data_IF_793463321398
#
_entry.id   IF_793463321398
#
_cell.length_a   1.000
_cell.length_b   1.000
_cell.length_c   1.000
_cell.angle_alpha   90.00
_cell.angle_beta   90.00
_cell.angle_gamma   90.00
#
_symmetry.space_group_name_H-M   'P 1'
#
loop_
_entity.id
_entity.type
_entity.pdbx_description
1 polymer ?
#
# COMPACT_ATOMS: atom_id res chain seq x y z
N UNK A 1 -1.99 -3.16 -21.43
CA UNK A 1 -2.49 -4.39 -20.02
C UNK A 1 -3.14 -4.24 -18.79
N UNK A 2 -3.50 -4.60 -18.49
CA UNK A 2 -4.63 -4.55 -17.13
C UNK A 2 -4.16 -4.77 -15.65
N UNK A 3 -3.83 -3.43 -15.31
CA UNK A 3 -3.74 -4.01 -13.45
C UNK A 3 -4.65 -4.42 -12.71
N UNK A 4 -4.87 -5.41 -12.21
CA UNK A 4 -5.59 -5.88 -10.90
C UNK A 4 -5.47 -5.55 -10.30
N UNK A 5 -6.75 -4.34 -9.68
CA UNK A 5 -7.00 -3.78 -8.61
C UNK A 5 -7.63 -4.05 -7.53
N UNK A 6 -6.80 -4.57 -6.21
CA UNK A 6 -7.62 -5.22 -5.29
C UNK A 6 -7.69 -4.23 -3.93
N UNK A 7 -8.56 -4.82 -3.14
CA UNK A 7 -9.09 -4.02 -2.38
C UNK A 7 -9.10 -4.55 -0.67
N UNK A 8 -8.67 -4.73 -0.08
CA UNK A 8 -8.02 -5.31 1.07
C UNK A 8 -8.32 -4.34 1.93
N UNK A 9 -9.77 -4.89 2.99
CA UNK A 9 -10.50 -4.26 3.95
C UNK A 9 -9.57 -4.67 4.92
N UNK A 10 -9.64 -4.55 6.01
CA UNK A 10 -9.17 -4.49 7.45
C UNK A 10 -9.72 -3.87 8.86
N UNK A 11 -10.75 -4.32 9.39
CA UNK A 11 -11.20 -3.94 10.81
C UNK A 11 -10.37 -2.96 11.38
N UNK A 12 -9.17 -3.58 11.78
CA UNK A 12 -8.14 -2.47 12.54
C UNK A 12 -7.67 -1.15 11.73
N UNK A 13 -7.64 -1.52 10.13
CA UNK A 13 -6.25 -0.81 9.85
C UNK A 13 -7.22 -0.05 8.33
N UNK A 14 -8.64 -0.37 8.19
CA UNK A 14 -9.01 0.48 6.89
C UNK A 14 -8.62 -0.76 5.56
N UNK A 15 -8.62 0.25 4.61
CA UNK A 15 -8.54 -0.28 2.80
C UNK A 15 -6.95 -0.40 2.85
N UNK A 16 -6.37 -1.35 2.10
CA UNK A 16 -5.11 -0.95 1.43
C UNK A 16 -5.32 -1.42 -0.33
N UNK A 17 -5.34 -0.54 -1.14
CA UNK A 17 -5.04 -0.93 -2.38
C UNK A 17 -3.99 -1.77 -2.91
N UNK A 18 -4.04 -2.82 -3.36
CA UNK A 18 -3.25 -3.49 -4.12
C UNK A 18 -3.30 -3.45 -5.45
N UNK A 19 -2.21 -3.83 -6.34
CA UNK A 19 -2.13 -4.14 -7.96
C UNK A 19 -1.04 -5.15 -8.45
N UNK A 20 -0.99 -5.88 -8.96
CA UNK A 20 -0.59 -6.65 -9.24
C UNK A 20 0.12 -6.35 -10.45
N UNK A 21 1.69 -6.25 -10.43
CA UNK A 21 2.35 -5.57 -11.91
C UNK A 21 3.08 -6.79 -12.52
N UNK A 22 3.17 -7.07 -13.26
CA UNK A 22 3.96 -8.80 -13.67
C UNK A 22 4.22 -9.49 -12.79
N UNK A 23 2.80 -9.83 -11.89
CA UNK A 23 3.09 -11.21 -11.13
C UNK A 23 3.48 -10.88 -9.77
N UNK A 24 3.87 -9.03 -9.47
CA UNK A 24 4.37 -9.24 -8.58
C UNK A 24 3.25 -8.26 -7.68
N UNK A 25 2.80 -8.28 -6.42
CA UNK A 25 2.64 -7.48 -5.22
C UNK A 25 2.77 -6.12 -5.32
N UNK A 26 2.18 -4.81 -5.50
CA UNK A 26 2.69 -3.61 -5.59
C UNK A 26 1.26 -2.99 -4.60
N UNK A 27 1.45 -1.89 -4.03
CA UNK A 27 0.46 -1.33 -2.54
C UNK A 27 0.91 -0.32 -2.97
N UNK A 28 -0.24 0.63 -2.82
CA UNK A 28 -0.39 1.78 -2.70
C UNK A 28 0.23 2.56 -1.66
N UNK A 29 0.89 3.57 -1.88
CA UNK A 29 1.93 3.66 -0.72
C UNK A 29 1.76 4.57 0.87
N UNK A 30 0.73 5.32 -0.14
CA UNK A 30 0.16 6.26 1.12
C UNK A 30 -1.20 5.27 1.50
N UNK A 31 -1.86 4.44 1.14
CA UNK A 31 -2.49 3.28 1.53
C UNK A 31 -1.29 2.96 3.12
N UNK A 32 -0.66 2.34 2.49
CA UNK A 32 0.12 1.80 3.92
C UNK A 32 0.68 2.69 5.09
N UNK A 33 1.14 3.63 4.32
CA UNK A 33 1.88 4.73 5.72
C UNK A 33 0.80 5.82 6.10
N UNK A 34 -0.64 5.38 5.63
CA UNK A 34 -2.05 6.04 6.42
C UNK A 34 -1.57 5.18 7.33
N UNK A 35 -1.97 3.61 7.20
CA UNK A 35 -1.94 2.42 8.13
C UNK A 35 -1.21 2.30 9.17
N UNK A 36 -0.03 2.85 8.98
CA UNK A 36 1.27 2.49 10.09
C UNK A 36 0.91 3.91 10.74
N UNK A 37 0.40 4.68 10.46
CA UNK A 37 0.23 6.16 11.52
C UNK A 37 0.72 7.21 10.97
N UNK A 38 2.00 7.31 9.77
CA UNK A 38 2.85 8.04 9.65
C UNK A 38 1.22 9.49 9.55
N UNK A 39 1.82 10.59 9.92
CA UNK A 39 1.20 11.90 9.67
C UNK A 39 1.52 12.46 8.78
N UNK A 40 2.81 12.30 7.80
CA UNK A 40 2.75 13.14 6.57
C UNK A 40 3.41 11.72 5.65
N UNK A 41 2.18 11.46 5.28
CA UNK A 41 2.16 9.95 4.15
C UNK A 41 3.37 10.05 3.05
N UNK A 42 3.17 11.13 2.06
CA UNK A 42 4.49 11.63 1.58
C UNK A 42 5.24 11.52 1.75
N UNK A 43 5.90 12.30 2.91
CA UNK A 43 6.90 12.31 3.49
C UNK A 43 7.32 10.90 4.10
N UNK A 44 6.59 10.20 4.20
CA UNK A 44 7.26 9.14 4.91
C UNK A 44 7.87 8.10 3.59
N UNK A 45 7.10 8.05 2.84
CA UNK A 45 7.32 7.32 1.24
C UNK A 45 8.28 7.87 0.79
N UNK A 46 8.81 9.44 0.48
CA UNK A 46 9.68 9.33 0.42
C UNK A 46 11.13 9.56 1.11
N UNK A 47 11.09 9.08 2.00
CA UNK A 47 11.94 8.74 2.64
C UNK A 47 12.36 7.51 3.02
N UNK A 48 11.28 6.91 2.82
CA UNK A 48 11.99 5.36 3.32
C UNK A 48 11.40 4.34 2.22
N UNK A 49 11.19 4.77 1.38
CA UNK A 49 11.06 4.37 0.14
C UNK A 49 11.99 4.41 -1.20
N UNK A 50 12.47 2.90 -1.70
CA UNK A 50 13.15 3.43 -3.24
C UNK A 50 12.60 3.15 -4.37
N UNK A 51 12.28 2.54 -4.57
CA UNK A 51 11.33 1.71 -5.39
C UNK A 51 10.02 2.08 -6.18
N UNK A 52 9.53 3.32 -5.89
CA UNK A 52 8.23 4.20 -6.04
C UNK A 52 7.81 3.62 -7.18
N UNK A 53 6.67 3.51 -7.95
CA UNK A 53 6.32 3.61 -9.30
C UNK A 53 5.35 4.31 -9.41
N UNK A 54 4.94 4.73 -10.29
CA UNK A 54 3.42 5.74 -10.54
C UNK A 54 2.32 4.73 -11.12
N UNK A 55 1.45 4.42 -11.22
CA UNK A 55 0.67 4.01 -11.58
C UNK A 55 -0.75 4.32 -11.49
N UNK A 56 -1.51 4.20 -12.78
CA UNK A 56 -2.85 4.37 -13.09
C UNK A 56 -4.07 3.59 -12.65
N UNK A 57 -5.46 4.29 -11.60
CA UNK A 57 -6.14 3.30 -11.10
C UNK A 57 -7.08 3.62 -11.22
N UNK A 58 -8.69 3.11 -11.31
CA UNK A 58 -9.93 3.57 -11.49
C UNK A 58 -10.06 4.73 -10.27
N UNK A 59 -10.71 5.61 -10.92
CA UNK A 59 -11.26 6.61 -10.38
C UNK A 59 -12.25 6.26 -9.15
N UNK A 60 -12.49 6.17 -7.37
CA UNK A 60 -13.59 5.58 -7.12
C UNK A 60 -14.78 6.38 -7.25
N UNK A 61 -15.04 7.46 -8.01
CA UNK A 61 -16.12 8.15 -8.14
C UNK A 61 -16.57 8.18 -9.45
N UNK A 62 -16.12 7.84 -10.38
CA UNK A 62 -16.06 8.00 -11.88
C UNK A 62 -15.58 6.91 -12.35
N UNK A 63 -16.29 6.66 -13.59
CA UNK A 63 -15.85 5.38 -14.17
C UNK A 63 -15.13 5.42 -15.35
N UNK A 64 -14.83 7.05 -15.81
CA UNK A 64 -14.64 7.47 -16.92
C UNK A 64 -13.20 8.28 -16.67
N UNK A 65 -12.38 8.40 -15.44
CA UNK A 65 -11.35 9.01 -14.52
C UNK A 65 -10.39 7.88 -14.59
N UNK A 66 -9.21 8.02 -14.54
CA UNK A 66 -8.47 7.66 -13.66
C UNK A 66 -7.36 8.56 -12.70
N UNK A 67 -7.30 7.88 -11.79
CA UNK A 67 -5.94 8.28 -10.21
C UNK A 67 -4.94 7.85 -10.28
N UNK A 68 -3.88 9.03 -10.38
CA UNK A 68 -1.93 8.30 -10.72
C UNK A 68 -1.56 8.37 -9.26
N UNK A 69 -1.58 7.25 -9.04
CA UNK A 69 -0.94 7.17 -7.72
C UNK A 69 0.59 6.23 -7.64
N UNK A 70 0.94 6.38 -6.47
CA UNK A 70 2.63 5.59 -6.07
C UNK A 70 2.06 4.66 -5.92
N UNK A 71 2.90 3.92 -6.43
CA UNK A 71 2.84 2.30 -5.77
C UNK A 71 4.00 1.40 -5.08
N UNK A 72 4.26 1.23 -4.09
CA UNK A 72 5.80 0.36 -4.26
C UNK A 72 5.68 -1.15 -3.60
N UNK A 73 6.97 -1.80 -3.86
CA UNK A 73 6.75 -2.93 -3.83
C UNK A 73 6.73 -3.24 -2.58
N UNK A 74 6.65 -4.83 -2.50
CA UNK A 74 6.87 -5.74 -1.19
C UNK A 74 8.11 -5.24 -0.08
N UNK A 75 8.99 -5.30 -0.73
CA UNK A 75 10.30 -4.40 0.38
C UNK A 75 10.40 -3.07 0.82
N UNK A 76 9.80 -2.11 -0.44
CA UNK A 76 9.76 -0.82 0.14
C UNK A 76 8.32 -1.04 1.60
N UNK A 77 7.30 -2.08 1.58
CA UNK A 77 6.50 -1.77 2.73
C UNK A 77 6.97 -2.21 4.17
N UNK A 78 8.21 -3.37 3.70
CA UNK A 78 8.61 -3.49 5.35
C UNK A 78 9.47 -2.27 5.44
N UNK A 79 9.75 -1.56 4.76
CA UNK A 79 10.60 -0.15 4.97
C UNK A 79 9.76 0.44 5.98
N UNK A 80 8.29 0.73 5.51
CA UNK A 80 7.75 1.85 6.20
C UNK A 80 7.62 0.90 7.22
N UNK A 81 7.16 -0.29 7.50
CA UNK A 81 6.76 -1.10 8.93
C UNK A 81 7.86 -0.79 9.78
N UNK A 82 9.05 -1.04 9.55
CA UNK A 82 10.19 -1.01 9.95
C UNK A 82 10.58 0.21 10.96
N UNK A 83 10.31 1.48 10.16
CA UNK A 83 10.22 2.40 10.66
C UNK A 83 8.84 3.21 10.80
N UNK A 84 8.73 2.33 11.28
CA UNK A 84 7.43 3.19 12.20
C UNK A 84 7.07 2.99 13.74
N UNK A 85 7.14 3.70 14.41
CA UNK A 85 7.10 3.78 16.08
C UNK A 85 6.06 3.44 16.78
N UNK A 86 5.15 3.45 15.81
CA UNK A 86 3.61 3.47 16.50
C UNK A 86 3.01 2.31 16.42
N UNK A 87 2.11 1.99 17.43
CA UNK A 87 1.27 0.49 17.87
C UNK A 87 0.88 0.02 16.89
N UNK A 88 0.40 0.37 15.94
CA UNK A 88 -0.25 -0.14 14.58
C UNK A 88 0.85 -0.88 13.74
N UNK A 89 1.75 -0.69 13.56
CA UNK A 89 3.07 -1.07 12.68
C UNK A 89 2.96 -2.71 13.25
N UNK A 90 2.90 -3.01 14.52
CA UNK A 90 3.21 -4.47 15.09
C UNK A 90 2.48 -5.37 14.27
N UNK A 91 0.75 -4.65 14.76
CA UNK A 91 -0.07 -5.32 14.51
C UNK A 91 -0.54 -5.55 12.78
N UNK A 92 0.11 -4.52 11.76
CA UNK A 92 0.14 -4.43 10.16
C UNK A 92 1.18 -5.60 9.78
N UNK A 93 2.51 -5.51 10.68
CA UNK A 93 3.72 -6.22 10.43
C UNK A 93 2.75 -7.71 10.53
N UNK A 94 2.30 -8.32 11.35
CA UNK A 94 1.58 -9.39 11.73
C UNK A 94 0.82 -10.25 10.79
N UNK A 95 -0.22 -8.59 10.05
CA UNK A 95 -1.29 -9.11 9.39
C UNK A 95 -0.64 -9.74 7.71
N UNK A 96 0.56 -8.97 7.64
CA UNK A 96 1.35 -8.70 6.44
C UNK A 96 1.87 -10.75 6.52
N UNK A 97 2.60 -10.91 7.59
CA UNK A 97 3.32 -11.99 8.08
C UNK A 97 2.59 -13.29 7.81
N UNK A 98 0.83 -13.12 8.38
CA UNK A 98 0.22 -14.34 7.77
C UNK A 98 -0.13 -14.09 6.49
N UNK A 99 0.15 -13.67 5.94
CA UNK A 99 -0.32 -13.64 4.39
C UNK A 99 -2.03 -12.94 4.17
N UNK A 100 -2.64 -12.50 5.30
CA UNK A 100 -3.41 -12.42 4.73
C UNK A 100 -3.76 -11.05 3.89
N UNK A 101 -2.74 -10.46 3.81
CA UNK A 101 -3.32 -9.05 2.91
C UNK A 101 -3.20 -9.43 1.46
N UNK A 102 -2.35 -10.62 0.64
CA UNK A 102 -2.23 -10.87 -0.12
C UNK A 102 -2.67 -12.69 -0.43
N UNK A 103 -3.09 -13.24 0.34
CA UNK A 103 -3.41 -14.68 0.62
C UNK A 103 -4.21 -14.62 -0.16
N UNK A 104 -4.83 -15.44 -1.21
CA UNK A 104 -5.72 -16.17 -2.01
C UNK A 104 -6.45 -17.37 -1.59
#
# INVERSE_FOLDING_TARGET
>A
MKNNLQIFKNYNFGEIRTIEIDGKPYFVATDIAKVLGYSNTRDAVKKHCKWVAKCDIPHPQSNSKVLKVNVIPEGDMYRLISNSELPNAEKFERWVFTGEIWMR
#
